data_IF_334641900649
#
_entry.id   IF_334641900649
#
_cell.length_a   1.000
_cell.length_b   1.000
_cell.length_c   1.000
_cell.angle_alpha   90.00
_cell.angle_beta   90.00
_cell.angle_gamma   90.00
#
_symmetry.space_group_name_H-M   'P 1'
#
loop_
_entity.id
_entity.type
_entity.pdbx_description
1 polymer ?
#
# COMPACT_ATOMS: atom_id res chain seq x y z
N UNK A 1 16.14 9.05 9.09
CA UNK A 1 14.58 9.13 9.11
C UNK A 1 14.37 8.63 10.05
N UNK A 2 13.16 9.28 10.54
CA UNK A 2 12.53 9.47 12.25
C UNK A 2 11.29 8.25 12.35
N UNK A 3 10.85 7.61 11.90
CA UNK A 3 9.07 7.67 11.62
C UNK A 3 8.72 6.45 10.54
N UNK A 4 7.90 5.84 10.76
CA UNK A 4 7.04 5.21 9.48
C UNK A 4 5.66 5.91 9.68
N UNK A 5 4.74 6.63 8.76
CA UNK A 5 3.63 7.01 9.20
C UNK A 5 2.72 5.89 8.27
N UNK A 6 1.50 5.72 9.10
CA UNK A 6 0.60 5.08 7.92
C UNK A 6 -1.15 5.41 7.81
N UNK A 7 -1.52 4.86 6.71
CA UNK A 7 -2.65 4.92 6.75
C UNK A 7 -3.17 3.68 6.14
N UNK A 8 -4.71 3.19 6.53
CA UNK A 8 -4.81 1.68 6.97
C UNK A 8 -6.51 1.64 7.24
N UNK A 9 -7.09 0.63 6.14
CA UNK A 9 -8.57 0.89 6.13
C UNK A 9 -9.24 -0.74 6.54
N UNK A 10 -8.10 -1.87 5.99
CA UNK A 10 -8.44 -3.75 6.05
C UNK A 10 -7.18 -4.11 7.14
N UNK A 11 -6.39 -3.36 7.85
CA UNK A 11 -4.95 -3.78 7.88
C UNK A 11 -3.95 -3.94 7.52
N UNK A 12 -3.60 -4.39 5.90
CA UNK A 12 -2.77 -5.00 5.42
C UNK A 12 -1.63 -3.76 5.86
N UNK A 13 -2.10 -2.67 5.55
CA UNK A 13 -1.17 -1.53 5.24
C UNK A 13 -0.54 -1.10 6.66
N UNK A 14 -1.12 -1.44 7.96
CA UNK A 14 -0.95 -1.38 9.49
C UNK A 14 -0.11 -2.45 9.54
N UNK A 15 -0.24 -3.43 8.95
CA UNK A 15 0.18 -4.50 8.73
C UNK A 15 2.00 -4.67 8.48
N UNK A 16 2.05 -4.02 7.32
CA UNK A 16 3.53 -3.82 6.47
C UNK A 16 4.09 -2.41 7.12
N UNK A 17 3.24 -2.31 7.89
CA UNK A 17 4.25 -0.78 8.75
C UNK A 17 5.07 -0.79 9.96
N UNK A 18 3.79 -1.83 10.68
CA UNK A 18 4.98 -2.73 12.02
C UNK A 18 5.48 -3.49 11.67
N UNK A 19 5.53 -4.35 10.41
CA UNK A 19 6.38 -5.57 9.53
C UNK A 19 8.28 -4.47 9.50
N UNK A 20 7.98 -3.41 8.72
CA UNK A 20 9.00 -2.78 8.32
C UNK A 20 9.31 -1.82 9.62
N UNK A 21 8.87 -1.46 10.17
CA UNK A 21 9.27 -0.67 11.82
C UNK A 21 9.88 -1.71 12.23
N UNK A 22 9.75 -2.67 12.72
CA UNK A 22 10.63 -4.25 13.38
C UNK A 22 12.10 -4.11 12.47
N UNK A 23 11.90 -3.96 11.22
CA UNK A 23 12.83 -4.41 10.39
C UNK A 23 14.16 -3.38 10.37
N UNK A 24 13.72 -1.85 10.32
CA UNK A 24 13.74 -1.13 10.48
C UNK A 24 14.24 0.05 11.97
N UNK A 25 14.11 -0.62 13.20
CA UNK A 25 14.09 -0.03 14.43
C UNK A 25 13.68 1.29 14.48
N UNK A 26 12.21 1.75 13.80
CA UNK A 26 11.66 2.98 13.45
C UNK A 26 10.48 3.06 14.16
N UNK A 27 9.86 3.81 15.03
CA UNK A 27 8.49 4.17 15.27
C UNK A 27 7.53 4.11 14.19
N UNK A 28 6.34 3.74 14.55
CA UNK A 28 5.56 3.49 13.95
C UNK A 28 4.33 4.07 14.44
N UNK A 29 3.68 4.97 13.77
CA UNK A 29 2.55 5.67 14.02
C UNK A 29 0.91 5.61 12.58
N UNK A 30 -0.03 5.79 13.30
CA UNK A 30 -1.17 6.11 11.92
C UNK A 30 -0.67 7.47 12.03
N UNK A 31 -1.38 7.98 10.64
CA UNK A 31 -1.51 9.27 10.40
C UNK A 31 -2.10 10.37 11.10
N UNK A 32 -2.99 9.56 11.88
CA UNK A 32 -3.96 10.39 13.15
C UNK A 32 -3.27 10.87 14.38
N UNK A 33 -2.20 9.25 14.84
CA UNK A 33 -1.67 9.67 16.37
C UNK A 33 -0.38 10.33 15.52
N UNK A 34 0.19 10.17 14.41
CA UNK A 34 1.26 11.00 14.21
C UNK A 34 1.29 12.28 14.65
N UNK A 35 0.02 13.28 13.92
CA UNK A 35 -0.25 14.75 14.40
C UNK A 35 0.24 15.27 15.73
N UNK A 36 -0.09 14.04 16.49
CA UNK A 36 0.67 14.50 18.12
C UNK A 36 1.28 14.61 18.45
N UNK A 37 2.18 13.59 17.77
CA UNK A 37 3.40 13.06 18.11
C UNK A 37 5.02 12.83 17.40
N UNK A 38 4.34 13.27 16.20
CA UNK A 38 5.66 13.56 15.14
C UNK A 38 6.03 15.13 14.79
N UNK A 39 7.19 15.57 14.90
CA UNK A 39 6.73 17.15 14.69
C UNK A 39 6.98 16.99 12.89
N UNK A 40 5.99 18.32 12.74
CA UNK A 40 6.44 18.97 11.56
C UNK A 40 7.14 18.80 10.80
N UNK A 41 7.32 18.34 9.08
CA UNK A 41 8.59 18.72 8.64
C UNK A 41 9.73 17.27 9.09
N UNK A 42 9.32 16.77 10.18
CA UNK A 42 10.04 15.52 10.27
C UNK A 42 10.34 14.26 8.80
N UNK A 43 11.56 13.85 8.93
CA UNK A 43 11.64 12.94 7.78
C UNK A 43 10.81 11.41 7.93
N UNK A 44 9.97 11.33 6.97
CA UNK A 44 9.33 9.54 7.28
C UNK A 44 9.27 9.07 6.07
N UNK A 45 9.58 7.64 6.43
CA UNK A 45 8.43 6.75 4.97
C UNK A 45 6.86 6.81 5.03
N UNK A 46 6.35 7.20 4.52
CA UNK A 46 4.59 7.24 4.15
C UNK A 46 4.08 5.80 3.79
N UNK A 47 3.27 5.14 4.73
CA UNK A 47 2.58 3.75 3.95
C UNK A 47 0.87 4.00 3.78
N UNK A 48 0.71 4.16 2.71
CA UNK A 48 -0.81 4.20 2.64
C UNK A 48 -1.57 2.98 1.79
N UNK A 49 -2.94 2.48 1.99
CA UNK A 49 -3.63 1.74 0.90
C UNK A 49 -3.99 2.61 -0.54
N UNK A 50 -4.01 1.90 -1.25
CA UNK A 50 -4.35 2.05 -2.95
C UNK A 50 -5.97 1.83 -3.02
N UNK A 51 -6.84 3.26 -3.69
CA UNK A 51 -7.69 2.92 -4.16
C UNK A 51 -8.06 3.42 -5.33
N UNK A 52 -8.12 2.85 -6.38
CA UNK A 52 -7.96 3.21 -7.81
C UNK A 52 -7.17 4.35 -8.46
N UNK A 53 -5.41 3.85 -7.89
CA UNK A 53 -4.80 4.13 -8.11
C UNK A 53 -4.16 5.39 -7.05
N UNK A 54 -5.19 5.68 -6.76
CA UNK A 54 -4.81 6.98 -5.20
C UNK A 54 -4.38 6.44 -3.95
N UNK A 55 -3.01 7.06 -3.72
CA UNK A 55 -2.27 6.39 -1.76
C UNK A 55 -3.60 7.31 -0.78
N UNK A 56 -4.02 6.49 -0.53
CA UNK A 56 -4.81 7.56 0.82
C UNK A 56 -4.28 8.12 1.63
N UNK A 57 -3.98 9.22 2.15
CA UNK A 57 -3.39 9.75 3.44
C UNK A 57 -2.53 10.64 2.61
N UNK A 58 -1.61 10.04 1.57
CA UNK A 58 -0.66 10.47 0.80
C UNK A 58 -0.27 11.98 0.77
N UNK A 59 -1.09 12.68 0.52
CA UNK A 59 -1.26 14.39 0.21
C UNK A 59 -1.04 14.77 1.71
N UNK A 60 -1.98 14.22 2.04
CA UNK A 60 -1.97 15.14 3.91
C UNK A 60 -0.78 14.88 4.65
N UNK A 61 -0.04 13.84 4.48
CA UNK A 61 1.51 13.50 4.91
C UNK A 61 2.28 14.26 4.37
N UNK A 62 2.37 14.10 2.96
CA UNK A 62 3.41 14.88 2.34
C UNK A 62 3.40 17.08 2.63
N UNK A 63 2.03 17.22 3.04
CA UNK A 63 1.89 18.27 3.02
C UNK A 63 2.44 18.80 5.26
N UNK A 64 2.70 17.71 5.78
CA UNK A 64 2.80 17.97 7.52
C UNK A 64 4.38 17.10 7.39
N UNK A 65 5.18 16.43 6.58
CA UNK A 65 6.31 15.98 6.66
C UNK A 65 7.29 15.90 5.55
N UNK A 66 7.89 15.62 5.68
CA UNK A 66 9.35 15.25 4.78
C UNK A 66 9.27 14.25 4.33
N UNK A 67 8.49 13.15 3.17
CA UNK A 67 7.97 12.12 3.16
C UNK A 67 9.72 11.94 2.36
N UNK A 68 10.59 10.82 2.64
CA UNK A 68 11.29 10.35 2.07
C UNK A 68 11.13 9.02 1.15
N UNK A 69 10.10 8.30 1.50
CA UNK A 69 9.98 7.13 0.23
C UNK A 69 8.18 6.91 0.45
N UNK A 70 7.60 6.64 -0.42
CA UNK A 70 6.12 5.87 -0.40
C UNK A 70 6.13 4.56 -0.46
N UNK A 71 4.94 3.87 -0.03
CA UNK A 71 4.69 2.33 -0.29
C UNK A 71 2.97 2.25 -0.11
N UNK A 72 2.86 1.79 -1.18
CA UNK A 72 1.47 1.59 -1.62
C UNK A 72 1.04 0.25 -1.58
N UNK A 73 -0.01 0.15 -1.00
CA UNK A 73 -0.36 -1.49 -0.70
C UNK A 73 -1.95 -1.53 -1.24
N UNK A 74 -1.78 -2.34 -2.08
CA UNK A 74 -2.80 -2.35 -3.02
C UNK A 74 -3.06 -4.25 -3.25
N UNK A 75 -4.28 -4.39 -4.12
CA UNK A 75 -4.32 -5.68 -4.64
C UNK A 75 -3.20 -6.13 -5.92
N UNK A 76 -2.90 -5.53 -6.83
CA UNK A 76 -1.89 -5.80 -7.31
C UNK A 76 -0.19 -6.54 -6.67
N UNK A 77 0.24 -7.48 -7.85
CA UNK A 77 1.77 -7.47 -7.03
C UNK A 77 2.53 -7.36 -6.56
N UNK A 78 3.51 -7.31 -6.15
CA UNK A 78 4.50 -6.29 -5.34
C UNK A 78 5.20 -5.76 -6.54
N UNK A 79 5.69 -4.57 -6.60
CA UNK A 79 6.66 -3.81 -7.64
C UNK A 79 5.88 -3.46 -8.74
N UNK A 80 4.42 -3.68 -9.08
CA UNK A 80 3.59 -4.04 -9.91
C UNK A 80 2.96 -2.18 -10.48
N UNK A 81 2.38 -1.79 -11.17
CA UNK A 81 1.47 -0.36 -11.49
C UNK A 81 2.54 1.09 -10.94
N UNK A 82 3.41 0.65 -11.15
CA UNK A 82 4.76 1.66 -10.22
C UNK A 82 4.03 3.57 -11.00
N UNK A 83 4.11 3.45 -12.63
CA UNK A 83 3.81 4.50 -13.00
C UNK A 83 2.33 4.94 -12.64
N UNK A 84 1.59 4.29 -12.90
CA UNK A 84 -0.09 4.68 -12.63
C UNK A 84 -0.31 5.08 -11.59
N UNK A 85 0.45 4.62 -10.05
CA UNK A 85 0.45 5.22 -8.77
C UNK A 85 1.33 6.02 -8.80
N UNK A 86 2.61 6.66 -9.27
CA UNK A 86 2.55 8.04 -9.04
C UNK A 86 2.42 8.68 -9.78
N UNK A 87 2.15 8.84 -11.15
CA UNK A 87 1.64 9.75 -12.02
C UNK A 87 0.16 10.28 -11.36
N UNK A 88 -0.79 9.02 -10.73
CA UNK A 88 -2.37 9.60 -9.90
C UNK A 88 -2.10 10.70 -8.74
N UNK A 89 -0.85 10.08 -7.66
CA UNK A 89 -0.09 10.99 -6.93
C UNK A 89 0.61 12.40 -6.44
N UNK A 90 0.99 12.55 -8.26
CA UNK A 90 1.78 13.29 -8.13
C UNK A 90 3.20 13.27 -7.47
N UNK A 91 3.72 12.13 -7.42
CA UNK A 91 5.08 11.66 -6.75
C UNK A 91 6.14 11.70 -7.55
N UNK A 92 6.81 12.49 -6.53
CA UNK A 92 8.12 13.47 -6.96
C UNK A 92 8.95 12.08 -7.79
N UNK A 93 9.91 12.23 -8.73
CA UNK A 93 10.36 11.36 -9.55
C UNK A 93 12.07 11.04 -8.55
N UNK A 94 12.12 12.08 -7.78
CA UNK A 94 13.21 12.01 -6.82
C UNK A 94 13.06 10.91 -5.37
N UNK A 95 11.19 10.95 -5.05
CA UNK A 95 10.88 9.98 -3.99
C UNK A 95 10.93 8.43 -4.54
N UNK A 96 11.05 7.68 -4.28
CA UNK A 96 11.30 6.36 -4.26
C UNK A 96 9.88 5.79 -4.03
N UNK A 97 8.83 4.56 -4.85
CA UNK A 97 7.82 4.29 -4.68
C UNK A 97 7.96 2.84 -5.07
N UNK A 98 6.98 2.50 -4.04
CA UNK A 98 7.63 0.72 -4.00
C UNK A 98 5.32 0.27 -3.67
N UNK A 99 5.34 -0.27 -4.85
CA UNK A 99 3.99 -1.10 -4.23
C UNK A 99 3.97 -1.93 -3.92
N UNK A 100 3.16 -2.86 -3.02
CA UNK A 100 3.09 -3.73 -2.17
C UNK A 100 2.18 -4.49 -2.42
N UNK A 101 2.04 -6.21 -2.54
CA UNK A 101 0.78 -6.97 -2.08
C UNK A 101 -0.10 -7.05 -1.08
N UNK A 102 -1.19 -6.71 -0.75
CA UNK A 102 -1.85 -6.46 0.65
C UNK A 102 -3.07 -8.26 0.74
N UNK A 103 -3.35 -8.12 1.81
CA UNK A 103 -4.57 -9.20 2.05
C UNK A 103 -5.63 -8.95 1.41
N UNK A 104 -6.55 -9.64 0.76
CA UNK A 104 -7.84 -9.17 0.35
C UNK A 104 -8.44 -10.03 1.21
N UNK A 105 -10.05 -8.99 1.67
CA UNK A 105 -10.92 -9.76 2.14
C UNK A 105 -11.81 -8.74 2.40
N UNK A 106 -12.90 -8.64 1.88
CA UNK A 106 -14.24 -7.87 1.65
C UNK A 106 -14.78 -7.68 2.66
N UNK A 107 -14.86 -8.46 3.63
CA UNK A 107 -15.80 -9.17 4.90
C UNK A 107 -15.17 -7.78 5.53
N UNK A 108 -14.03 -7.05 5.57
CA UNK A 108 -13.27 -6.05 6.27
C UNK A 108 -13.53 -4.82 5.85
N UNK A 109 -14.31 -4.32 4.83
CA UNK A 109 -14.85 -3.56 4.14
C UNK A 109 -15.99 -2.57 4.84
N UNK A 110 -15.98 -1.68 5.08
CA UNK A 110 -17.40 -0.98 5.55
C UNK A 110 -17.69 0.22 4.67
N UNK A 111 -19.11 0.08 4.48
CA UNK A 111 -20.01 1.59 4.03
C UNK A 111 -19.75 1.27 2.36
N UNK A 112 -19.39 2.47 1.83
CA UNK A 112 -19.30 2.70 0.31
C UNK A 112 -18.24 1.94 -0.31
N UNK A 113 -16.69 1.52 0.42
CA UNK A 113 -15.81 0.87 0.01
C UNK A 113 -16.15 -0.62 -0.26
N UNK A 114 -16.89 -0.87 0.57
CA UNK A 114 -17.83 -2.35 0.37
C UNK A 114 -18.20 -2.23 -0.66
N UNK A 115 -19.05 -1.90 -0.84
CA UNK A 115 -20.17 -1.86 -2.13
C UNK A 115 -19.32 -1.57 -3.17
N UNK A 116 -18.19 -0.52 -3.52
CA UNK A 116 -17.65 -0.28 -4.28
C UNK A 116 -16.93 -1.93 -4.92
N UNK A 117 -16.33 -2.16 -3.82
CA UNK A 117 -15.43 -3.44 -3.99
C UNK A 117 -16.44 -4.85 -4.52
N UNK A 118 -17.40 -4.80 -3.81
CA UNK A 118 -18.48 -5.49 -4.21
C UNK A 118 -18.79 -5.78 -5.79
N UNK A 119 -18.61 -4.61 -6.23
CA UNK A 119 -19.13 -4.39 -7.38
C UNK A 119 -18.27 -4.92 -8.67
N UNK A 120 -16.66 -3.92 -8.41
CA UNK A 120 -15.56 -4.16 -8.69
C UNK A 120 -15.16 -5.94 -8.74
N UNK A 121 -15.32 -6.57 -7.62
CA UNK A 121 -15.56 -8.10 -7.87
C UNK A 121 -16.62 -8.71 -8.93
N UNK A 122 -17.77 -8.47 -8.74
CA UNK A 122 -18.04 -8.69 -9.68
C UNK A 122 -18.39 -8.53 -10.89
N UNK A 123 -17.76 -7.53 -11.39
CA UNK A 123 -17.21 -7.25 -12.76
C UNK A 123 -16.08 -7.53 -13.22
N UNK A 124 -14.50 -7.28 -12.41
CA UNK A 124 -13.79 -8.15 -12.73
C UNK A 124 -13.40 -9.19 -12.36
N UNK A 125 -13.58 -10.31 -11.63
CA UNK A 125 -13.89 -11.60 -12.11
C UNK A 125 -14.66 -12.17 -12.40
N UNK A 126 -15.75 -12.29 -13.27
CA UNK A 126 -16.46 -12.80 -14.64
C UNK A 126 -15.60 -12.45 -15.68
N UNK A 127 -14.48 -11.34 -15.73
CA UNK A 127 -14.25 -10.85 -16.65
C UNK A 127 -12.63 -11.66 -16.91
N UNK A 128 -12.15 -11.72 -16.31
CA UNK A 128 -10.91 -12.67 -15.45
C UNK A 128 -11.64 -13.90 -15.22
N UNK A 129 -12.69 -14.47 -14.93
CA UNK A 129 -12.84 -16.10 -15.16
C UNK A 129 -13.21 -16.35 -16.77
N UNK A 130 -13.37 -15.50 -17.36
CA UNK A 130 -14.39 -15.97 -18.82
C UNK A 130 -12.99 -15.61 -19.61
N UNK A 131 -11.89 -15.18 -19.26
CA UNK A 131 -10.61 -14.88 -19.85
C UNK A 131 -9.99 -16.15 -19.90
N UNK A 132 -9.39 -16.69 -21.51
CA UNK A 132 -8.86 -18.46 -21.43
C UNK A 132 -7.33 -17.92 -21.43
N UNK A 133 -6.67 -16.87 -22.04
CA UNK A 133 -5.25 -16.63 -22.08
C UNK A 133 -4.69 -15.95 -20.83
N UNK A 134 -5.01 -16.03 -19.90
CA UNK A 134 -4.85 -15.16 -18.35
C UNK A 134 -2.91 -15.30 -17.85
N UNK A 135 -2.49 -13.86 -17.74
CA UNK A 135 -1.46 -13.88 -17.07
C UNK A 135 -1.49 -15.13 -15.39
N UNK A 136 0.20 -14.99 -15.32
CA UNK A 136 0.16 -15.13 -14.01
C UNK A 136 -0.75 -14.14 -12.89
N UNK A 137 -0.46 -13.17 -12.99
CA UNK A 137 -0.89 -12.11 -12.68
C UNK A 137 -2.40 -11.55 -12.52
N UNK A 138 -3.20 -12.22 -13.76
CA UNK A 138 -4.38 -12.21 -13.91
C UNK A 138 -5.25 -13.52 -12.80
N UNK A 139 -4.77 -14.40 -12.78
CA UNK A 139 -5.04 -15.52 -12.15
C UNK A 139 -4.86 -15.40 -10.56
N UNK A 140 -3.34 -14.86 -10.36
CA UNK A 140 -3.41 -14.59 -8.55
C UNK A 140 -4.30 -13.49 -8.60
N UNK A 141 -4.57 -12.44 -9.41
CA UNK A 141 -6.00 -11.58 -8.87
C UNK A 141 -7.23 -12.33 -8.81
N UNK A 142 -7.39 -12.83 -10.05
CA UNK A 142 -8.33 -14.20 -9.77
C UNK A 142 -8.69 -15.03 -8.69
N UNK A 143 -7.73 -15.40 -7.76
CA UNK A 143 -7.93 -16.49 -6.72
C UNK A 143 -8.18 -15.36 -6.07
N UNK A 144 -7.48 -14.00 -5.71
CA UNK A 144 -7.82 -13.49 -4.31
C UNK A 144 -8.96 -12.60 -4.56
N UNK A 145 -9.70 -12.38 -5.56
CA UNK A 145 -10.99 -12.14 -5.87
C UNK A 145 -11.55 -13.16 -5.13
N UNK A 146 -11.88 -14.73 -5.27
CA UNK A 146 -12.47 -16.05 -5.52
C UNK A 146 -12.04 -16.21 -4.05
N UNK A 147 -10.95 -16.54 -3.29
CA UNK A 147 -10.52 -17.35 -2.19
C UNK A 147 -10.44 -15.90 -0.92
N UNK A 148 -10.12 -14.55 -1.46
CA UNK A 148 -9.39 -13.96 -0.74
C UNK A 148 -8.23 -14.53 -0.48
N UNK A 149 -7.32 -13.99 0.82
CA UNK A 149 -5.46 -14.49 0.84
C UNK A 149 -5.12 -13.61 1.65
N UNK A 150 -3.74 -14.38 2.30
CA UNK A 150 -2.58 -13.02 3.42
C UNK A 150 -1.39 -13.18 1.83
N UNK A 151 -1.38 -11.88 1.78
CA UNK A 151 0.11 -11.47 0.97
C UNK A 151 1.01 -10.78 1.50
N UNK A 152 0.58 -10.10 2.54
CA UNK A 152 1.53 -9.73 3.75
C UNK A 152 2.59 -10.82 4.04
N UNK A 153 3.46 -10.19 3.49
CA UNK A 153 4.95 -10.56 3.73
C UNK A 153 6.34 -10.09 4.15
N UNK A 154 7.32 -10.50 4.71
CA UNK A 154 8.51 -9.62 5.03
C UNK A 154 9.26 -9.24 3.37
N UNK A 155 8.98 -10.50 2.82
CA UNK A 155 9.62 -10.80 1.05
C UNK A 155 9.30 -9.39 0.33
N UNK A 156 8.07 -9.16 0.80
CA UNK A 156 7.45 -7.78 -0.41
C UNK A 156 8.56 -6.66 0.72
N UNK A 157 8.81 -6.54 1.54
CA UNK A 157 9.58 -5.29 2.22
C UNK A 157 10.95 -5.45 1.64
N UNK A 158 11.18 -6.16 0.92
CA UNK A 158 12.71 -6.13 0.34
C UNK A 158 12.97 -5.07 -0.39
N UNK A 159 12.56 -5.09 -1.55
CA UNK A 159 12.63 -3.31 -1.89
C UNK A 159 12.84 -2.31 -0.93
N UNK A 160 12.25 -2.05 0.04
CA UNK A 160 12.04 -0.63 0.38
C UNK A 160 13.16 -0.93 1.55
N UNK A 161 13.27 -2.14 2.25
CA UNK A 161 14.72 -2.47 3.20
C UNK A 161 15.80 -1.99 2.58
N UNK A 162 16.18 -2.47 1.19
CA UNK A 162 17.53 -2.52 0.53
C UNK A 162 17.92 -0.92 0.16
N UNK A 163 16.40 -0.44 -0.13
CA UNK A 163 16.72 0.93 -0.21
C UNK A 163 17.00 1.49 1.03
N UNK A 164 16.80 1.60 2.00
CA UNK A 164 16.64 1.95 3.27
C UNK A 164 18.27 1.56 3.75
N UNK A 165 18.70 0.53 3.39
CA UNK A 165 20.31 0.43 3.65
C UNK A 165 21.12 1.41 3.09
N UNK A 166 20.54 1.40 1.86
CA UNK A 166 21.77 2.23 1.07
C UNK A 166 21.90 4.01 1.05
N UNK A 167 21.13 4.34 1.88
CA UNK A 167 20.65 5.54 2.33
C UNK A 167 21.06 6.21 3.80
N UNK A 168 21.32 5.26 4.53
CA UNK A 168 22.04 4.78 5.74
C UNK A 168 23.49 4.26 5.88
#
# INVERSE_FOLDING_TARGET
MRTIIYTSNTGSTAEYAQLLGKELNLPVHSLQQAKNKVPAGSEIIYLGWIMAGGIKGYKEAAKLYKVRAVCGVGMGQTGTQLKEVRDKNAIPQRIPLFTLQGNFDVKKLHGVYRFMMNVMVKTAGKGLANKTDRTLEEDDMLDMIINGGKRVSLQNLKAVTEWYKSIN
#
